data_IF_801205952326
#
_entry.id   IF_801205952326
#
_cell.length_a   1.000
_cell.length_b   1.000
_cell.length_c   1.000
_cell.angle_alpha   90.00
_cell.angle_beta   90.00
_cell.angle_gamma   90.00
#
_symmetry.space_group_name_H-M   'P 1'
#
loop_
_entity.id
_entity.type
_entity.pdbx_description
1 polymer ?
#
# COMPACT_ATOMS: atom_id res chain seq x y z
N UNK A 1 -11.75 -28.99 -15.62
CA UNK A 1 -11.97 -28.05 -14.66
C UNK A 1 -11.47 -28.32 -13.38
N UNK A 2 -10.72 -27.06 -13.11
CA UNK A 2 -9.94 -27.07 -11.88
C UNK A 2 -10.27 -25.28 -11.12
N UNK A 3 -10.36 -26.28 -9.53
CA UNK A 3 -10.68 -25.26 -8.89
C UNK A 3 -10.22 -25.39 -7.62
N UNK A 4 -10.06 -24.69 -6.40
CA UNK A 4 -9.83 -25.15 -5.14
C UNK A 4 -10.78 -25.55 -4.13
N UNK A 5 -10.61 -26.59 -3.72
CA UNK A 5 -11.16 -27.12 -2.44
C UNK A 5 -10.58 -26.35 -1.09
N UNK A 6 -11.71 -26.23 -0.34
CA UNK A 6 -11.99 -25.78 0.67
C UNK A 6 -13.04 -26.19 1.96
N UNK A 7 -12.31 -27.18 2.96
CA UNK A 7 -12.94 -27.91 4.18
C UNK A 7 -13.93 -27.03 4.73
N UNK A 8 -13.68 -25.61 5.33
CA UNK A 8 -14.47 -24.85 5.66
C UNK A 8 -15.63 -23.88 4.99
N UNK A 9 -16.51 -23.79 5.87
CA UNK A 9 -17.55 -22.84 5.66
C UNK A 9 -17.83 -21.90 6.73
N UNK A 10 -18.26 -20.54 6.01
CA UNK A 10 -18.65 -19.53 7.16
C UNK A 10 -20.38 -19.23 7.01
N UNK A 11 -20.91 -20.07 6.22
CA UNK A 11 -22.38 -19.42 6.17
C UNK A 11 -22.41 -18.15 5.50
N UNK A 12 -21.61 -17.67 4.64
CA UNK A 12 -21.83 -16.79 3.98
C UNK A 12 -21.78 -17.18 2.35
N UNK A 13 -21.66 -18.52 2.06
CA UNK A 13 -21.75 -19.10 0.50
C UNK A 13 -22.67 -18.29 -0.21
N UNK A 14 -24.12 -18.33 0.07
CA UNK A 14 -25.31 -17.87 -0.39
C UNK A 14 -25.19 -16.69 -0.28
N UNK A 15 -24.78 -15.71 0.57
CA UNK A 15 -25.08 -13.88 0.64
C UNK A 15 -23.86 -12.87 0.56
N UNK A 16 -22.69 -13.88 0.26
CA UNK A 16 -21.70 -13.45 -0.41
C UNK A 16 -20.86 -13.73 -1.20
N UNK A 17 -22.11 -13.62 -2.45
CA UNK A 17 -22.01 -13.56 -3.87
C UNK A 17 -21.35 -12.71 -4.76
N UNK A 18 -21.04 -12.86 -6.10
CA UNK A 18 -20.69 -11.76 -6.80
C UNK A 18 -22.00 -10.95 -7.29
N UNK A 19 -23.11 -11.80 -7.86
CA UNK A 19 -24.10 -11.09 -7.97
C UNK A 19 -24.90 -9.92 -6.87
N UNK A 20 -24.63 -10.36 -5.47
CA UNK A 20 -25.20 -9.83 -4.24
C UNK A 20 -24.01 -8.36 -4.21
N UNK A 21 -23.03 -8.59 -3.99
CA UNK A 21 -22.05 -7.79 -3.61
C UNK A 21 -21.99 -6.87 -4.70
N UNK A 22 -22.15 -6.74 -6.13
CA UNK A 22 -22.49 -5.94 -6.87
C UNK A 22 -23.86 -4.94 -7.01
N UNK A 23 -24.89 -5.54 -5.92
CA UNK A 23 -25.76 -4.88 -5.98
C UNK A 23 -26.09 -4.20 -4.29
N UNK A 24 -25.18 -4.71 -3.82
CA UNK A 24 -24.94 -4.39 -2.10
C UNK A 24 -25.23 -2.78 -1.29
N UNK A 25 -26.21 -2.59 -0.78
CA UNK A 25 -25.79 -1.25 0.08
C UNK A 25 -24.81 -1.03 0.82
N UNK A 26 -25.10 0.01 1.36
CA UNK A 26 -23.68 0.77 2.31
C UNK A 26 -24.65 0.01 3.94
N UNK A 27 -25.89 -0.30 4.10
CA UNK A 27 -26.12 -0.64 5.43
C UNK A 27 -26.54 -2.23 4.85
N UNK A 28 -26.48 -2.85 4.21
CA UNK A 28 -26.25 -4.24 4.07
C UNK A 28 -24.98 -4.69 4.35
N UNK A 29 -24.22 -4.38 3.57
CA UNK A 29 -22.64 -4.34 4.03
C UNK A 29 -22.30 -3.91 5.63
N UNK A 30 -22.56 -2.80 6.13
CA UNK A 30 -22.56 -2.74 7.82
C UNK A 30 -23.21 -3.85 8.52
N UNK A 31 -24.22 -3.92 8.23
CA UNK A 31 -25.41 -5.12 8.88
C UNK A 31 -24.28 -6.41 8.75
N UNK A 32 -23.53 -6.96 7.62
CA UNK A 32 -23.02 -7.96 7.44
C UNK A 32 -21.70 -7.99 8.32
N UNK A 33 -20.95 -6.84 7.99
CA UNK A 33 -20.05 -6.41 8.88
C UNK A 33 -19.79 -6.83 10.77
N UNK A 34 -20.88 -6.23 10.98
CA UNK A 34 -21.28 -6.13 12.33
C UNK A 34 -22.02 -7.49 13.22
N UNK A 35 -22.16 -8.32 12.08
CA UNK A 35 -22.73 -9.73 11.93
C UNK A 35 -21.56 -10.95 11.97
N UNK A 36 -20.19 -10.18 12.29
CA UNK A 36 -18.77 -11.13 11.80
C UNK A 36 -18.99 -12.29 13.24
N UNK A 37 -19.03 -13.80 12.38
CA UNK A 37 -19.30 -14.44 13.23
C UNK A 37 -20.36 -15.00 13.74
N UNK A 38 -21.49 -14.70 13.70
CA UNK A 38 -22.84 -14.59 13.96
C UNK A 38 -23.20 -16.12 13.04
N UNK A 39 -23.17 -15.76 11.91
CA UNK A 39 -23.88 -17.03 10.97
C UNK A 39 -23.12 -18.18 11.20
N UNK A 40 -24.25 -19.01 11.23
CA UNK A 40 -24.16 -21.06 11.50
C UNK A 40 -23.86 -21.22 10.40
N UNK A 41 -22.72 -22.03 10.32
CA UNK A 41 -22.63 -23.14 9.30
C UNK A 41 -23.76 -24.16 9.50
N UNK A 42 -23.88 -24.53 7.94
CA UNK A 42 -24.30 -25.40 7.96
C UNK A 42 -23.92 -26.70 8.19
N UNK A 43 -24.69 -27.61 9.19
CA UNK A 43 -24.04 -28.52 9.76
C UNK A 43 -23.78 -30.05 8.21
N UNK A 44 -24.78 -29.64 7.29
CA UNK A 44 -24.42 -30.72 5.92
C UNK A 44 -23.38 -30.33 5.16
N UNK A 45 -22.71 -29.24 5.27
CA UNK A 45 -21.69 -28.40 4.14
C UNK A 45 -20.48 -29.38 4.57
N UNK A 46 -20.11 -29.80 3.50
CA UNK A 46 -18.53 -31.15 4.32
C UNK A 46 -17.64 -29.68 3.78
N UNK A 47 -17.49 -28.33 3.05
CA UNK A 47 -16.54 -27.87 1.97
C UNK A 47 -17.23 -26.66 1.17
N UNK A 48 -16.07 -25.99 0.69
CA UNK A 48 -16.98 -25.37 -0.74
C UNK A 48 -15.62 -25.41 -2.04
N UNK A 49 -16.08 -24.87 -2.82
CA UNK A 49 -15.33 -25.37 -3.87
C UNK A 49 -15.17 -23.33 -4.93
N UNK A 50 -13.57 -23.01 -5.02
CA UNK A 50 -13.71 -21.58 -5.75
C UNK A 50 -13.21 -22.04 -7.25
N UNK A 51 -14.81 -21.74 -8.15
CA UNK A 51 -14.37 -22.29 -9.65
C UNK A 51 -13.52 -21.18 -10.47
N UNK A 52 -13.41 -20.14 -10.01
CA UNK A 52 -13.06 -18.66 -10.73
C UNK A 52 -12.10 -18.07 -9.99
N UNK A 53 -10.99 -17.62 -10.39
CA UNK A 53 -9.95 -16.63 -9.99
C UNK A 53 -10.16 -15.02 -9.74
N UNK A 54 -11.40 -14.26 -9.94
CA UNK A 54 -11.69 -13.29 -9.95
C UNK A 54 -12.99 -13.46 -8.06
N UNK A 55 -11.94 -12.83 -7.98
CA UNK A 55 -12.55 -12.14 -6.60
C UNK A 55 -12.86 -10.85 -6.10
N UNK A 56 -13.34 -10.56 -5.34
CA UNK A 56 -14.49 -8.81 -4.79
C UNK A 56 -13.93 -9.05 -3.51
N UNK A 57 -13.30 -7.31 -3.26
CA UNK A 57 -13.13 -7.07 -1.66
C UNK A 57 -14.25 -5.30 -1.85
N UNK A 58 -15.21 -5.60 -0.21
CA UNK A 58 -16.29 -4.52 -0.14
C UNK A 58 -15.32 -3.89 0.91
N UNK A 59 -15.14 -2.45 0.82
CA UNK A 59 -14.86 -1.50 1.80
C UNK A 59 -16.02 -0.60 2.43
N UNK A 60 -16.93 -0.41 3.61
CA UNK A 60 -16.96 0.99 3.98
C UNK A 60 -16.02 1.62 4.22
N UNK A 61 -15.79 3.01 3.92
CA UNK A 61 -14.54 3.99 3.99
C UNK A 61 -15.59 5.46 4.24
N UNK A 62 -14.90 6.14 4.34
CA UNK A 62 -15.34 7.57 4.34
C UNK A 62 -15.28 8.17 3.43
N UNK A 63 -16.20 9.28 3.22
CA UNK A 63 -16.86 9.58 1.79
C UNK A 63 -15.36 10.53 1.35
N UNK A 64 -14.74 11.22 1.86
CA UNK A 64 -13.61 12.09 1.89
C UNK A 64 -12.42 11.05 0.98
N UNK A 65 -12.39 9.80 0.67
CA UNK A 65 -12.18 9.19 0.28
C UNK A 65 -12.08 8.91 -1.74
N UNK A 66 -13.23 9.24 -1.78
CA UNK A 66 -13.29 9.30 -3.40
C UNK A 66 -12.92 10.70 -4.07
N UNK A 67 -12.01 11.37 -3.56
CA UNK A 67 -11.41 12.27 -3.64
C UNK A 67 -9.83 11.32 -4.27
N UNK A 68 -9.94 10.16 -3.79
CA UNK A 68 -8.22 9.84 -3.66
C UNK A 68 -8.48 8.40 -4.39
N UNK A 69 -9.72 7.89 -5.23
CA UNK A 69 -10.06 7.13 -5.27
C UNK A 69 -10.69 7.02 -6.83
N UNK A 70 -10.95 6.61 -7.95
CA UNK A 70 -11.80 6.57 -9.80
C UNK A 70 -12.11 5.17 -9.68
N UNK A 71 -13.48 5.10 -10.01
CA UNK A 71 -13.89 3.99 -11.23
C UNK A 71 -13.34 3.70 -11.96
N UNK A 72 -12.91 2.44 -12.13
CA UNK A 72 -12.10 1.80 -13.76
C UNK A 72 -10.57 2.28 -13.10
N UNK A 73 -9.97 2.79 -12.07
CA UNK A 73 -8.57 2.59 -11.63
C UNK A 73 -8.40 1.67 -10.84
N UNK A 74 -7.05 1.18 -10.68
CA UNK A 74 -6.60 0.55 -10.32
C UNK A 74 -6.07 0.98 -8.71
N UNK A 75 -5.77 0.68 -7.86
CA UNK A 75 -5.41 0.95 -6.79
C UNK A 75 -4.55 -0.15 -5.84
N UNK A 76 -3.88 0.02 -4.93
CA UNK A 76 -2.66 -0.92 -4.23
C UNK A 76 -2.92 -1.30 -3.01
N UNK A 77 -3.72 -2.25 -2.70
CA UNK A 77 -4.03 -3.15 -1.23
C UNK A 77 -2.46 -3.72 -0.48
N UNK A 78 -2.30 -3.43 0.76
CA UNK A 78 -1.44 -4.14 1.85
C UNK A 78 -2.43 -5.33 2.37
N UNK A 79 -2.46 -6.51 2.34
CA UNK A 79 -2.82 -7.01 3.23
C UNK A 79 -2.40 -7.95 4.45
N UNK A 80 -2.12 -7.60 5.58
CA UNK A 80 -1.30 -8.19 6.59
C UNK A 80 -1.18 -9.47 7.05
N UNK A 81 -2.64 -10.10 6.53
CA UNK A 81 -2.18 -11.64 6.51
C UNK A 81 -1.42 -11.93 5.27
N UNK A 82 -1.61 -11.68 4.48
CA UNK A 82 -0.52 -12.00 3.03
C UNK A 82 0.75 -11.51 3.32
N UNK A 83 1.00 -11.36 4.73
CA UNK A 83 2.82 -10.80 4.75
C UNK A 83 2.96 -9.29 4.54
N UNK A 84 2.06 -8.74 4.80
CA UNK A 84 2.03 -7.26 3.59
C UNK A 84 2.08 -7.41 2.34
N UNK A 85 2.03 -8.52 1.66
CA UNK A 85 2.19 -8.55 0.23
C UNK A 85 0.95 -7.23 -0.64
N UNK A 86 1.95 -6.70 -1.60
CA UNK A 86 0.99 -5.45 -2.35
C UNK A 86 0.28 -6.33 -3.37
N UNK A 87 -1.04 -5.86 -3.39
CA UNK A 87 -2.02 -5.94 -4.57
C UNK A 87 -2.11 -5.39 -5.05
N UNK A 88 -2.58 -5.09 -6.69
CA UNK A 88 -2.93 -4.27 -7.29
C UNK A 88 -4.67 -5.03 -7.92
N UNK A 89 -5.78 -4.04 -6.95
CA UNK A 89 -7.02 -4.05 -7.22
C UNK A 89 -8.01 -2.81 -8.43
N UNK A 90 -8.92 -3.72 -9.01
CA UNK A 90 -9.40 -2.59 -9.79
C UNK A 90 -11.01 -1.68 -9.00
N UNK A 91 -10.83 -0.49 -9.27
CA UNK A 91 -12.14 -0.17 -8.46
C UNK A 91 -13.47 -0.25 -9.18
N UNK A 92 -14.27 -1.46 -9.32
CA UNK A 92 -15.47 -1.19 -9.78
C UNK A 92 -16.70 -0.42 -9.68
N UNK A 93 -16.60 -0.31 -8.54
CA UNK A 93 -17.62 0.39 -8.13
C UNK A 93 -17.89 1.30 -6.93
N UNK A 94 -18.51 2.50 -6.47
CA UNK A 94 -18.25 3.61 -5.57
C UNK A 94 -19.55 3.92 -5.30
N UNK A 95 -20.30 4.10 -4.33
CA UNK A 95 -22.03 3.80 -3.81
C UNK A 95 -21.47 4.56 -2.53
N UNK A 96 -22.29 6.11 -2.13
CA UNK A 96 -22.62 6.68 -1.38
C UNK A 96 -23.74 6.37 -0.59
N UNK A 97 -23.59 6.28 0.68
CA UNK A 97 -25.01 6.09 1.19
C UNK A 97 -26.03 7.39 1.21
N UNK A 98 -27.12 6.71 1.08
CA UNK A 98 -27.75 7.81 0.86
C UNK A 98 -28.46 8.37 2.39
N UNK A 99 -28.59 7.60 3.08
CA UNK A 99 -28.77 8.23 4.90
C UNK A 99 -27.75 8.75 5.45
N UNK A 100 -26.43 8.59 5.25
CA UNK A 100 -25.17 9.25 5.75
C UNK A 100 -24.04 9.39 4.57
N UNK A 101 -24.41 10.39 4.05
CA UNK A 101 -22.90 11.06 3.05
C UNK A 101 -21.90 11.03 3.32
N UNK A 102 -21.32 10.49 4.38
CA UNK A 102 -19.81 10.91 5.30
C UNK A 102 -19.57 9.19 4.67
N UNK A 103 -20.36 8.40 4.63
CA UNK A 103 -19.88 7.31 4.06
C UNK A 103 -19.82 6.59 2.78
N UNK A 104 -19.28 5.64 2.25
CA UNK A 104 -19.28 5.47 0.68
C UNK A 104 -19.00 3.84 0.88
N UNK A 105 -19.51 2.58 0.20
CA UNK A 105 -19.31 1.15 -0.03
C UNK A 105 -18.40 1.37 -1.65
N UNK A 106 -17.28 0.31 -1.37
CA UNK A 106 -16.57 0.77 -2.63
C UNK A 106 -16.22 -0.78 -2.85
N UNK A 107 -16.46 -1.17 -4.23
CA UNK A 107 -16.42 -2.46 -4.70
C UNK A 107 -15.01 -2.95 -5.76
N UNK A 108 -13.89 -3.35 -4.80
CA UNK A 108 -13.09 -3.99 -5.80
C UNK A 108 -13.18 -5.16 -6.24
N UNK A 109 -11.93 -5.80 -7.04
CA UNK A 109 -11.94 -6.91 -7.67
C UNK A 109 -10.00 -7.13 -8.53
N UNK A 110 -10.08 -8.26 -8.13
CA UNK A 110 -8.88 -8.66 -8.62
C UNK A 110 -8.77 -10.21 -9.42
N UNK A 111 -8.07 -10.38 -10.34
CA UNK A 111 -7.86 -11.93 -10.73
C UNK A 111 -6.77 -12.49 -10.32
N UNK A 112 -6.28 -11.96 -9.89
CA UNK A 112 -4.58 -12.46 -9.00
C UNK A 112 -5.28 -13.47 -7.67
N UNK A 113 -5.08 -14.43 -7.45
CA UNK A 113 -5.68 -15.41 -6.14
C UNK A 113 -4.71 -15.68 -5.51
N UNK A 114 -4.97 -15.14 -3.82
CA UNK A 114 -3.83 -15.13 -2.82
C UNK A 114 -4.75 -16.22 -2.13
N UNK A 115 -3.59 -17.72 -1.59
CA UNK A 115 -4.18 -18.39 -1.08
C UNK A 115 -4.72 -18.04 0.57
N UNK A 116 -3.99 -16.78 1.27
CA UNK A 116 -4.31 -16.71 2.60
C UNK A 116 -5.51 -16.52 2.64
N UNK A 117 -5.59 -15.36 1.51
CA UNK A 117 -7.51 -14.76 1.47
C UNK A 117 -8.34 -15.43 1.26
N UNK A 118 -8.30 -16.44 0.82
CA UNK A 118 -9.10 -17.54 0.35
C UNK A 118 -10.00 -18.02 1.73
N UNK A 119 -9.18 -17.78 2.55
CA UNK A 119 -9.57 -18.57 3.94
C UNK A 119 -10.42 -17.81 4.73
N UNK A 120 -10.52 -16.47 4.65
CA UNK A 120 -11.25 -15.54 5.11
C UNK A 120 -11.89 -14.40 4.42
N UNK A 121 -13.08 -14.46 5.21
CA UNK A 121 -14.28 -13.41 4.88
C UNK A 121 -14.63 -12.11 5.29
N UNK A 122 -13.67 -12.09 6.40
CA UNK A 122 -13.10 -10.56 6.88
C UNK A 122 -11.95 -10.37 7.32
N UNK A 123 -10.96 -9.41 6.54
CA UNK A 123 -9.96 -8.72 6.67
C UNK A 123 -10.01 -7.18 6.97
N UNK A 124 -8.56 -6.57 7.21
CA UNK A 124 -8.35 -5.62 6.87
C UNK A 124 -7.23 -5.43 5.75
N UNK A 125 -7.36 -4.13 5.11
CA UNK A 125 -6.69 -4.10 4.53
C UNK A 125 -5.55 -2.52 4.33
N UNK A 126 -4.61 -2.22 4.29
CA UNK A 126 -4.29 -0.61 3.97
C UNK A 126 -4.27 -0.41 2.62
N UNK A 127 -5.05 0.42 2.26
CA UNK A 127 -4.95 1.36 1.12
C UNK A 127 -4.02 2.47 0.60
N UNK A 128 -2.79 1.68 -0.24
CA UNK A 128 -1.76 2.96 -0.93
C UNK A 128 -1.76 3.40 -1.63
N UNK A 129 -1.43 4.65 -1.00
CA UNK A 129 -1.77 6.23 -2.27
C UNK A 129 -0.54 6.74 -2.59
N UNK A 130 0.55 6.49 -1.63
CA UNK A 130 1.61 7.00 -2.42
C UNK A 130 2.99 5.84 -2.11
N UNK A 131 3.83 5.34 -2.34
CA UNK A 131 4.82 4.63 -2.23
C UNK A 131 6.14 5.38 -3.03
N UNK A 132 7.20 5.63 -2.32
CA UNK A 132 8.37 6.53 -2.33
C UNK A 132 9.64 5.52 -2.30
N UNK A 133 10.11 4.95 -3.20
CA UNK A 133 11.09 4.04 -2.69
C UNK A 133 13.12 4.79 -3.24
N UNK A 134 13.76 4.66 -2.00
CA UNK A 134 14.89 5.48 -2.71
C UNK A 134 16.08 4.79 -1.31
N UNK A 135 17.13 5.97 -1.19
CA UNK A 135 17.69 5.34 0.03
C UNK A 135 17.22 6.68 1.33
N UNK A 136 16.98 5.86 2.45
CA UNK A 136 16.74 6.50 3.52
C UNK A 136 18.33 7.05 4.02
N UNK A 137 17.70 8.60 4.60
CA UNK A 137 19.06 8.97 4.59
C UNK A 137 18.25 10.28 6.09
N UNK A 138 19.36 9.85 7.28
CA UNK A 138 18.88 10.89 7.97
C UNK A 138 19.03 12.28 8.07
N UNK A 139 18.00 13.21 8.66
CA UNK A 139 17.77 14.76 8.33
C UNK A 139 18.79 15.37 8.34
N UNK A 140 19.56 14.91 9.96
CA UNK A 140 20.73 15.50 10.13
C UNK A 140 21.70 15.57 9.97
N UNK A 141 22.14 14.57 8.75
CA UNK A 141 23.18 14.87 7.45
C UNK A 141 22.74 16.08 6.03
N UNK A 142 21.03 16.26 6.19
CA UNK A 142 21.22 16.85 5.16
C UNK A 142 21.93 18.42 4.80
N UNK A 143 22.26 19.12 4.35
CA UNK A 143 23.04 20.25 4.26
C UNK A 143 22.32 20.79 2.62
N UNK A 144 22.78 22.50 2.99
CA UNK A 144 21.88 23.29 2.06
C UNK A 144 23.27 23.45 1.56
N UNK A 145 24.07 23.63 0.09
CA UNK A 145 25.10 23.94 -0.62
C UNK A 145 24.87 24.78 -1.87
N UNK A 146 25.18 26.30 -1.99
CA UNK A 146 24.76 26.67 -3.27
C UNK A 146 23.21 26.83 -3.33
N UNK A 147 22.10 26.75 -2.67
CA UNK A 147 21.00 26.04 -2.79
C UNK A 147 20.67 25.20 -3.21
N UNK A 148 21.28 24.08 -3.04
CA UNK A 148 20.98 22.97 -3.66
C UNK A 148 20.96 21.57 -2.45
N UNK A 149 19.94 21.22 -1.78
CA UNK A 149 20.20 20.27 -1.06
C UNK A 149 20.67 18.75 -1.47
N UNK A 150 21.54 18.38 -0.34
CA UNK A 150 22.45 16.96 -0.56
C UNK A 150 23.19 16.38 0.44
N UNK A 151 24.11 15.59 0.73
CA UNK A 151 24.09 15.39 1.59
C UNK A 151 25.93 14.98 1.25
N UNK A 152 27.07 15.21 2.33
CA UNK A 152 28.80 15.04 2.20
C UNK A 152 28.71 13.33 2.63
N UNK A 153 29.53 12.90 1.36
CA UNK A 153 30.20 11.47 2.05
C UNK A 153 31.42 11.65 1.71
N UNK A 154 31.64 10.23 2.51
CA UNK A 154 33.60 10.11 2.51
C UNK A 154 33.75 8.97 1.45
N UNK A 155 34.99 10.05 0.55
CA UNK A 155 35.31 9.24 -0.74
C UNK A 155 37.07 9.03 -0.36
N UNK A 156 37.49 7.89 0.44
CA UNK A 156 38.82 7.74 0.38
C UNK A 156 39.03 8.17 2.11
N UNK A 157 39.69 9.37 2.26
CA UNK A 157 39.70 10.57 2.90
C UNK A 157 38.83 11.85 3.12
N UNK A 158 38.24 12.35 1.82
CA UNK A 158 37.58 13.40 1.57
C UNK A 158 36.23 13.42 1.25
N UNK A 159 35.50 14.36 2.30
CA UNK A 159 34.33 15.06 2.03
C UNK A 159 33.98 15.45 0.68
N UNK A 160 32.89 14.54 -0.01
CA UNK A 160 32.36 15.55 -1.13
C UNK A 160 30.91 15.49 -1.34
N UNK A 161 30.43 16.65 -1.30
CA UNK A 161 28.91 17.20 -1.77
C UNK A 161 28.32 16.16 -2.78
N UNK A 162 27.64 15.54 -2.73
CA UNK A 162 26.65 14.84 -3.57
C UNK A 162 24.86 15.63 -3.12
N UNK A 163 24.39 15.99 -4.44
CA UNK A 163 23.46 16.61 -4.68
C UNK A 163 22.14 15.48 -4.52
N UNK A 164 21.36 15.66 -3.30
CA UNK A 164 20.00 14.78 -3.79
C UNK A 164 18.42 15.15 -4.27
N UNK A 165 17.95 14.16 -4.63
CA UNK A 165 16.29 14.71 -4.83
C UNK A 165 15.70 13.92 -3.78
N UNK A 166 14.90 14.90 -3.21
CA UNK A 166 14.11 14.12 -1.72
C UNK A 166 12.45 13.87 -2.38
N UNK A 167 12.60 12.56 -2.56
CA UNK A 167 11.07 12.39 -2.80
C UNK A 167 10.21 12.27 -1.59
N UNK A 168 10.37 12.15 -0.26
CA UNK A 168 9.58 12.02 0.70
C UNK A 168 10.48 12.50 2.50
N UNK A 169 10.08 13.26 2.68
CA UNK A 169 11.22 14.04 4.04
C UNK A 169 9.62 13.67 5.43
N UNK A 170 10.29 13.07 6.71
CA UNK A 170 9.76 13.11 7.77
C UNK A 170 10.75 13.80 9.43
N UNK A 171 10.66 14.12 9.96
CA UNK A 171 11.86 14.74 11.00
C UNK A 171 12.56 13.98 11.28
N UNK A 172 13.04 12.92 11.04
CA UNK A 172 14.45 12.00 11.46
C UNK A 172 14.85 11.78 10.45
N UNK A 173 14.09 11.66 9.12
CA UNK A 173 15.25 10.76 7.99
C UNK A 173 14.23 11.56 6.56
N UNK A 174 14.78 11.51 5.28
CA UNK A 174 14.24 11.77 4.11
C UNK A 174 14.76 10.73 3.39
N UNK A 175 14.31 10.46 2.01
CA UNK A 175 13.96 9.28 1.11
C UNK A 175 14.35 10.03 -0.02
N UNK A 176 15.62 9.77 -0.45
CA UNK A 176 16.10 10.35 -1.70
C UNK A 176 16.14 9.32 -2.98
N UNK A 177 15.98 9.98 -4.26
CA UNK A 177 16.10 9.15 -5.15
C UNK A 177 17.58 8.64 -5.60
N UNK A 178 17.47 7.30 -5.94
CA UNK A 178 18.57 6.70 -6.48
C UNK A 178 19.08 6.92 -7.91
N UNK A 179 18.40 7.22 -8.73
CA UNK A 179 18.21 7.26 -10.36
C UNK A 179 17.05 8.78 -10.45
N UNK A 180 18.33 9.73 -11.05
CA UNK A 180 17.55 11.21 -11.45
C UNK A 180 18.50 11.08 -13.05
N UNK A 181 17.58 10.64 -13.72
CA UNK A 181 17.66 10.77 -15.59
C UNK A 181 18.48 12.26 -15.85
N UNK A 182 18.50 13.39 -15.29
CA UNK A 182 18.24 14.53 -14.83
C UNK A 182 19.77 14.50 -14.34
N UNK A 183 20.26 13.84 -13.67
CA UNK A 183 21.07 14.03 -12.83
C UNK A 183 22.64 13.23 -13.15
N UNK A 184 22.69 12.67 -14.93
CA UNK A 184 23.56 11.75 -15.33
C UNK A 184 24.24 12.20 -15.06
N UNK A 185 24.78 13.45 -14.96
CA UNK A 185 26.11 13.74 -14.58
C UNK A 185 26.90 14.21 -13.57
N UNK A 186 25.80 14.28 -12.29
CA UNK A 186 26.28 13.88 -11.01
C UNK A 186 26.37 12.64 -10.42
N UNK A 187 27.38 12.22 -9.72
CA UNK A 187 27.20 11.06 -9.50
C UNK A 187 26.30 10.97 -8.10
N UNK A 188 25.00 10.11 -8.21
CA UNK A 188 23.77 10.57 -6.93
C UNK A 188 24.58 9.59 -5.50
N UNK A 189 23.98 9.67 -4.97
CA UNK A 189 24.15 8.64 -3.54
C UNK A 189 23.59 7.56 -4.00
N UNK A 190 24.92 6.74 -3.84
CA UNK A 190 24.07 5.07 -3.56
C UNK A 190 24.26 4.48 -2.34
N UNK A 191 23.79 3.08 -1.77
CA UNK A 191 23.73 2.75 -0.42
C UNK A 191 25.38 2.37 -0.28
N UNK A 192 26.47 2.49 -0.90
CA UNK A 192 27.42 1.93 -0.69
C UNK A 192 28.50 3.26 -0.38
N UNK A 193 27.73 4.36 -0.68
CA UNK A 193 28.41 5.63 0.56
C UNK A 193 27.94 6.02 1.39
N UNK A 194 29.20 6.02 2.43
CA UNK A 194 29.67 6.67 3.46
C UNK A 194 28.64 7.98 3.80
N UNK A 195 27.57 8.52 4.27
CA UNK A 195 26.95 9.94 4.53
C UNK A 195 27.38 10.12 5.99
N UNK A 196 28.33 11.53 5.84
CA UNK A 196 28.57 12.04 7.49
C UNK A 196 27.41 12.57 7.60
N UNK A 197 27.21 12.69 8.90
CA UNK A 197 25.73 12.79 9.81
C UNK A 197 26.23 14.21 11.34
N UNK A 198 27.54 14.07 11.53
CA UNK A 198 28.18 14.96 12.69
C UNK A 198 29.26 15.60 12.99
N UNK A 199 29.86 15.95 11.23
CA UNK A 199 30.99 16.74 11.52
C UNK A 199 30.72 18.17 11.24
N UNK A 200 30.79 19.79 11.64
CA UNK A 200 31.19 20.38 11.57
C UNK A 200 32.18 20.91 10.59
N UNK A 201 31.60 22.19 9.90
CA UNK A 201 32.28 23.07 8.69
C UNK A 201 32.92 22.06 7.44
N UNK A 202 31.68 21.04 7.17
CA UNK A 202 31.73 20.16 6.06
C UNK A 202 32.34 21.21 4.38
N UNK A 203 33.28 21.12 3.56
CA UNK A 203 32.97 21.78 2.14
C UNK A 203 33.82 20.59 1.41
N UNK A 204 33.54 20.83 0.08
CA UNK A 204 34.14 19.48 -1.05
C UNK A 204 35.78 19.77 -0.55
N UNK A 205 36.50 18.30 -0.47
CA UNK A 205 38.07 17.97 -0.63
C UNK A 205 38.56 17.94 0.89
N UNK A 206 37.66 18.23 1.85
CA UNK A 206 37.81 18.60 3.39
C UNK A 206 38.01 17.05 3.88
N UNK A 207 39.21 17.14 4.18
CA UNK A 207 40.02 15.73 4.73
C UNK A 207 39.47 15.71 5.80
N UNK A 208 38.47 14.09 6.18
CA UNK A 208 37.96 13.73 6.90
C UNK A 208 39.11 12.62 7.75
N UNK A 209 39.35 12.89 9.56
CA UNK A 209 40.11 11.67 9.92
C UNK A 209 39.28 11.02 11.27
#
# INVERSE_FOLDING_TARGET
MSGFFISNTDGYESTLTPETVNSMSVEDAMTILNSEGNKKQSEAAVGKIITDFNWYYLAVMDSSMQNKITKNKMVTFSFPIASGQKIAMNVKDIRVDEKDPSKCLVLFSCDNMIEELNLMRFTTADLIFNSFEGIRIPSSAIRIVDGNKGVYVLIGTQAKFKKINILYEQPDYVVAETKDPMLEKVMPVTSDDEVIVGSKDLYDGKIVK
#
